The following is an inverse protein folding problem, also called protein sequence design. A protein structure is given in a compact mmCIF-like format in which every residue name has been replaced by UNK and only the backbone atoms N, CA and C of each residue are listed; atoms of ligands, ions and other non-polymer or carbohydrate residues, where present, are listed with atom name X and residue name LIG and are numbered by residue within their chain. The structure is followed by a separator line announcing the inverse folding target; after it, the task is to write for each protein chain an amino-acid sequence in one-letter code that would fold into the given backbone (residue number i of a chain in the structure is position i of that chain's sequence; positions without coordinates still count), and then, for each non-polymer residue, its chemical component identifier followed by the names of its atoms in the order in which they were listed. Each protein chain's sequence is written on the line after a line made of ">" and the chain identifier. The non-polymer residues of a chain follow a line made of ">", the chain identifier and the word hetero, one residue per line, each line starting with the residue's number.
data_IF_390658463507
#
_entry.id   IF_390658463507
#
_cell.length_a   1.000
_cell.length_b   1.000
_cell.length_c   1.000
_cell.angle_alpha   90.00
_cell.angle_beta   90.00
_cell.angle_gamma   90.00
#
_symmetry.space_group_name_H-M   'P 1'
#
loop_
_entity.id
_entity.type
_entity.pdbx_description
1 polymer ?
#
# COMPACT_ATOMS: atom_id res chain seq x y z
N UNK A 1 -2.57 12.18 7.85
CA UNK A 1 -1.33 12.66 7.27
C UNK A 1 -1.45 13.36 5.74
N UNK A 2 -1.71 12.93 5.04
CA UNK A 2 -2.54 12.89 3.44
C UNK A 2 -3.11 14.63 3.76
N UNK A 3 -3.81 14.98 4.32
CA UNK A 3 -4.76 15.84 4.62
C UNK A 3 -3.70 17.15 4.80
N UNK A 4 -3.17 16.83 5.69
CA UNK A 4 -2.07 17.58 6.21
C UNK A 4 -0.75 17.93 5.13
N UNK A 5 0.05 16.84 4.49
CA UNK A 5 0.40 16.87 3.95
C UNK A 5 -0.04 18.08 2.46
N UNK A 6 -0.91 17.50 1.96
CA UNK A 6 -2.00 18.58 1.02
C UNK A 6 -2.21 20.14 1.66
N UNK A 7 -2.43 20.10 2.55
CA UNK A 7 -2.06 21.60 3.27
C UNK A 7 -1.11 22.39 2.84
N UNK A 8 0.24 21.55 3.54
CA UNK A 8 1.51 22.09 3.44
C UNK A 8 2.14 22.02 1.73
N UNK A 9 1.67 21.87 1.12
CA UNK A 9 2.44 21.24 -0.59
C UNK A 9 3.49 20.02 -0.77
N UNK A 10 3.43 19.42 0.47
CA UNK A 10 4.57 18.36 0.56
C UNK A 10 3.56 17.01 -0.10
N UNK A 11 4.73 16.81 -1.56
CA UNK A 11 3.89 15.49 -2.39
C UNK A 11 4.03 14.86 -0.90
N UNK A 12 3.10 13.22 -1.50
CA UNK A 12 3.37 11.92 -1.02
C UNK A 12 3.28 10.95 -1.82
N UNK A 13 4.47 10.13 -0.91
CA UNK A 13 5.11 9.37 -1.89
C UNK A 13 4.85 7.73 -1.03
N UNK A 14 4.26 6.78 -1.59
CA UNK A 14 3.97 5.91 -1.20
C UNK A 14 5.15 4.87 -1.12
N UNK A 15 6.05 3.81 -0.57
CA UNK A 15 6.63 2.89 -0.26
C UNK A 15 5.60 1.76 0.06
N UNK A 16 6.74 0.76 -0.46
CA UNK A 16 5.23 -0.43 -0.30
C UNK A 16 4.44 -0.67 -0.86
N UNK A 17 4.09 -0.16 -1.85
CA UNK A 17 2.33 0.47 -2.56
C UNK A 17 1.49 -0.83 -2.90
N UNK A 18 2.11 -2.10 -2.61
CA UNK A 18 1.73 -3.58 -2.66
C UNK A 18 2.30 -4.58 -1.49
N UNK A 19 2.18 -3.88 -0.63
CA UNK A 19 2.28 -4.66 0.88
C UNK A 19 3.41 -5.59 1.31
N UNK A 20 4.55 -4.97 0.42
CA UNK A 20 5.88 -5.96 0.53
C UNK A 20 5.78 -7.70 1.08
N UNK A 21 5.17 -8.05 0.66
CA UNK A 21 4.62 -9.80 1.25
C UNK A 21 5.85 -9.99 1.58
N UNK A 22 7.14 -10.25 0.89
CA UNK A 22 8.57 -11.14 1.63
C UNK A 22 8.84 -10.47 3.10
N UNK A 23 8.63 -9.13 3.18
CA UNK A 23 8.52 -8.49 4.82
C UNK A 23 7.24 -8.79 5.68
N UNK A 24 6.13 -8.51 5.31
CA UNK A 24 5.14 -9.19 5.68
C UNK A 24 5.28 -10.61 6.45
N UNK A 25 5.63 -11.89 5.14
CA UNK A 25 5.83 -13.16 5.73
C UNK A 25 7.14 -13.44 6.64
N UNK A 26 8.02 -12.61 6.57
CA UNK A 26 9.18 -12.86 7.87
C UNK A 26 8.40 -12.07 8.70
N UNK A 27 8.15 -10.97 8.56
CA UNK A 27 7.70 -10.40 10.32
C UNK A 27 6.32 -11.25 11.28
N UNK A 28 5.66 -11.64 9.96
CA UNK A 28 4.55 -12.45 10.99
C UNK A 28 4.97 -13.78 11.15
N UNK A 29 6.20 -14.27 10.95
CA UNK A 29 7.10 -15.86 11.18
C UNK A 29 7.54 -15.43 12.79
N UNK A 30 8.25 -14.05 12.66
CA UNK A 30 8.49 -13.17 14.28
C UNK A 30 7.80 -13.28 15.26
N UNK A 31 6.74 -12.34 14.66
CA UNK A 31 6.07 -11.67 15.42
C UNK A 31 4.41 -12.61 15.91
N UNK A 32 4.26 -13.42 15.50
CA UNK A 32 2.86 -13.92 15.37
C UNK A 32 1.44 -13.01 14.41
N UNK A 33 1.72 -11.89 13.93
CA UNK A 33 0.84 -10.88 13.61
C UNK A 33 0.76 -11.36 12.27
N UNK A 34 -0.89 -11.62 11.64
CA UNK A 34 -1.11 -11.51 10.62
C UNK A 34 -1.10 -10.28 9.84
N UNK A 35 -0.79 -10.03 8.28
CA UNK A 35 -0.83 -9.44 7.38
C UNK A 35 -0.96 -9.82 6.11
N UNK A 36 -2.40 -9.14 5.87
CA UNK A 36 -3.09 -10.29 4.42
C UNK A 36 -2.71 -9.72 3.58
N UNK A 37 -2.53 -10.93 2.60
CA UNK A 37 -1.63 -10.67 1.06
C UNK A 37 -3.30 -9.47 0.35
N UNK A 38 -2.41 -8.04 -0.17
CA UNK A 38 -3.74 -7.55 -0.46
C UNK A 38 -3.49 -7.64 -2.04
N UNK A 39 -2.52 -8.61 -2.60
CA UNK A 39 -2.75 -9.10 -4.38
C UNK A 39 -4.84 -10.17 -4.13
N UNK A 40 -4.58 -10.56 -3.35
CA UNK A 40 -5.86 -11.63 -2.90
C UNK A 40 -7.15 -10.85 -2.52
N UNK A 41 -6.79 -10.35 -1.61
CA UNK A 41 -8.06 -9.45 -1.34
C UNK A 41 -9.54 -9.14 -2.15
N UNK A 42 -10.28 -9.76 -1.81
CA UNK A 42 -12.01 -9.71 -3.12
C UNK A 42 -12.16 -8.40 -3.13
N UNK A 43 -11.90 -7.42 -2.84
CA UNK A 43 -12.16 -6.00 -3.15
C UNK A 43 -11.02 -5.26 -4.74
N UNK A 44 -9.52 -5.81 -4.11
CA UNK A 44 -9.05 -5.54 -5.16
C UNK A 44 -8.78 -6.61 -5.80
N UNK A 45 -9.14 -7.70 -6.20
CA UNK A 45 -9.41 -8.38 -7.39
C UNK A 45 -10.85 -8.36 -8.41
N UNK A 46 -11.26 -7.64 -7.23
CA UNK A 46 -12.94 -7.69 -8.38
C UNK A 46 -12.69 -6.19 -9.06
N UNK A 47 -12.31 -5.16 -8.44
CA UNK A 47 -11.97 -3.78 -8.79
C UNK A 47 -10.75 -3.83 -10.13
N UNK A 48 -10.03 -4.98 -10.15
CA UNK A 48 -9.07 -5.10 -11.27
C UNK A 48 -9.59 -5.79 -12.42
N UNK A 49 -10.21 -6.90 -11.96
CA UNK A 49 -11.31 -7.67 -12.77
C UNK A 49 -12.35 -6.50 -14.14
N UNK A 50 -12.85 -5.46 -13.00
CA UNK A 50 -13.85 -5.02 -13.73
C UNK A 50 -13.05 -4.02 -14.98
N UNK A 51 -11.82 -3.81 -15.07
CA UNK A 51 -10.74 -3.01 -15.87
C UNK A 51 -9.77 -3.94 -16.92
N UNK A 52 -9.70 -5.57 -16.24
CA UNK A 52 -9.54 -6.53 -17.54
C UNK A 52 -7.61 -6.04 -16.92
N UNK A 53 -7.38 -5.51 -15.36
CA UNK A 53 -6.53 -5.67 -14.82
C UNK A 53 -5.65 -6.45 -14.00
N UNK A 54 -4.50 -6.37 -13.56
CA UNK A 54 -3.93 -7.15 -12.85
C UNK A 54 -4.31 -6.24 -10.98
N UNK A 55 -4.32 -7.01 -10.30
CA UNK A 55 -4.54 -6.40 -8.73
C UNK A 55 -3.45 -5.24 -8.15
N UNK A 56 -1.93 -5.38 -8.33
CA UNK A 56 -0.93 -5.03 -8.56
C UNK A 56 -1.86 -3.01 -9.36
N UNK A 57 -1.63 -3.56 -10.29
CA UNK A 57 -2.35 -2.42 -10.91
C UNK A 57 -3.38 -1.59 -10.41
N UNK A 58 -4.63 -2.73 -9.88
CA UNK A 58 -5.72 -1.81 -9.33
C UNK A 58 -5.39 -0.93 -8.16
N UNK A 59 -4.24 -1.59 -7.01
CA UNK A 59 -3.40 -0.80 -5.74
C UNK A 59 -2.66 0.35 -6.08
N UNK A 60 -2.16 0.27 -7.24
CA UNK A 60 -1.23 1.41 -8.08
C UNK A 60 -1.90 2.59 -8.28
N UNK A 61 -3.25 1.91 -8.96
CA UNK A 61 -3.86 2.91 -9.38
C UNK A 61 -4.85 4.03 -8.59
N UNK A 62 -5.37 3.18 -7.45
CA UNK A 62 -5.81 3.67 -6.64
C UNK A 62 -5.13 4.96 -5.79
N UNK A 63 -3.61 4.46 -5.11
CA UNK A 63 -2.52 5.33 -4.83
C UNK A 63 -2.78 6.70 -5.36
N UNK A 64 -2.34 6.43 -6.75
CA UNK A 64 -2.21 7.50 -8.16
C UNK A 64 -3.36 8.66 -8.07
N UNK A 65 -4.72 7.65 -8.43
CA UNK A 65 -5.93 8.74 -8.02
C UNK A 65 -6.35 9.72 -6.62
N UNK A 66 -5.64 9.22 -5.87
CA UNK A 66 -5.70 9.68 -4.36
C UNK A 66 -4.06 11.00 -4.38
N UNK A 67 -3.93 11.35 -5.48
CA UNK A 67 -2.46 12.08 -5.84
C UNK A 67 -1.01 11.76 -4.75
N UNK A 68 -1.38 10.27 -4.57
CA UNK A 68 0.01 9.47 -3.96
C UNK A 68 0.81 9.03 -4.94
N UNK A 69 1.94 9.32 -5.20
CA UNK A 69 2.78 8.89 -5.95
C UNK A 69 3.26 7.39 -5.20
N UNK A 70 3.76 6.76 -6.51
CA UNK A 70 3.65 4.91 -5.88
C UNK A 70 5.45 4.77 -6.32
N UNK A 71 6.20 3.78 -5.64
CA UNK A 71 7.54 3.21 -6.33
C UNK A 71 7.49 2.00 -5.81
N UNK A 72 6.88 1.17 -6.61
CA UNK A 72 6.57 -0.24 -6.49
C UNK A 72 8.05 -1.23 -6.93
N UNK A 73 9.07 -2.03 -6.00
CA UNK A 73 10.18 -2.53 -6.45
C UNK A 73 9.67 -3.78 -7.44
N UNK A 74 10.22 -4.19 -8.31
CA UNK A 74 10.31 -5.39 -8.89
C UNK A 74 11.44 -5.69 -9.50
N UNK A 75 12.02 -6.74 -9.75
CA UNK A 75 13.29 -7.44 -10.65
C UNK A 75 12.95 -8.10 -11.78
N UNK A 76 11.66 -8.40 -12.05
CA UNK A 76 10.42 -9.22 -13.35
C UNK A 76 10.37 -8.52 -14.22
N UNK A 77 10.96 -7.77 -15.44
CA UNK A 77 11.01 -7.41 -16.60
C UNK A 77 9.49 -7.34 -16.93
N UNK A 78 8.58 -8.03 -17.04
CA UNK A 78 6.95 -8.22 -17.04
C UNK A 78 6.11 -7.54 -16.00
N UNK A 79 6.58 -7.53 -15.00
CA UNK A 79 5.90 -7.20 -13.67
C UNK A 79 6.26 -5.34 -13.82
N UNK A 80 7.50 -5.07 -13.62
CA UNK A 80 7.86 -3.34 -14.26
C UNK A 80 7.01 -3.03 -15.36
N UNK A 81 6.91 -3.89 -16.60
CA UNK A 81 5.85 -3.05 -17.25
C UNK A 81 4.44 -2.86 -16.81
N UNK A 82 3.93 -3.76 -16.38
CA UNK A 82 2.69 -3.93 -15.93
C UNK A 82 2.29 -2.84 -15.15
N UNK A 83 3.57 -2.45 -13.81
CA UNK A 83 3.65 -1.63 -12.93
C UNK A 83 3.03 0.24 -13.31
N UNK A 84 3.67 -0.05 -14.79
CA UNK A 84 3.91 1.61 -15.40
C UNK A 84 2.51 1.97 -16.42
N UNK A 85 2.22 0.77 -16.68
CA UNK A 85 0.98 0.63 -17.21
C UNK A 85 -0.31 1.00 -16.17
N UNK A 86 -0.29 1.98 -16.08
CA UNK A 86 -1.66 2.83 -15.33
C UNK A 86 -2.74 4.02 -15.56
N UNK A 87 -2.41 3.81 -17.04
CA UNK A 87 -2.76 5.33 -17.48
C UNK A 87 -3.92 5.75 -18.18
N UNK A 88 -4.23 3.96 -18.56
CA UNK A 88 -5.62 3.86 -19.86
C UNK A 88 -6.58 3.38 -18.92
N UNK A 89 -6.86 3.18 -17.43
CA UNK A 89 -8.01 2.90 -17.06
C UNK A 89 -8.13 3.88 -15.72
N UNK A 90 -9.38 4.04 -14.62
CA UNK A 90 -9.72 4.34 -14.24
C UNK A 90 -10.60 4.14 -13.06
N UNK A 91 -10.19 3.97 -11.58
CA UNK A 91 -11.29 3.29 -10.57
C UNK A 91 -12.27 3.77 -10.66
N UNK A 92 -13.23 3.40 -10.61
CA UNK A 92 -15.08 3.96 -10.19
C UNK A 92 -14.79 4.65 -9.12
N UNK A 93 -15.98 5.39 -8.60
CA UNK A 93 -16.18 5.60 -7.21
C UNK A 93 -16.38 4.55 -6.18
N UNK A 94 -17.19 3.85 -6.50
CA UNK A 94 -17.60 2.60 -5.55
C UNK A 94 -16.26 1.65 -5.41
N UNK A 95 -15.33 1.38 -6.57
CA UNK A 95 -14.14 0.84 -6.19
C UNK A 95 -13.23 1.33 -5.41
N UNK A 96 -13.16 2.76 -5.61
CA UNK A 96 -11.98 3.71 -4.63
C UNK A 96 -12.71 3.38 -3.23
N UNK A 97 -14.12 3.73 -3.09
CA UNK A 97 -14.50 3.40 -1.78
C UNK A 97 -14.83 2.00 -1.26
N UNK A 98 -14.55 0.72 -2.14
CA UNK A 98 -14.33 -0.22 -1.56
C UNK A 98 -13.07 -0.77 -1.28
N UNK A 99 -12.03 -0.12 -1.63
CA UNK A 99 -10.37 -0.17 -1.60
C UNK A 99 -10.02 1.19 -0.39
N UNK A 100 -10.59 1.72 -0.56
CA UNK A 100 -10.74 2.47 0.98
C UNK A 100 -11.04 2.02 2.85
N UNK A 101 -12.23 1.12 2.26
CA UNK A 101 -12.85 0.32 3.27
C UNK A 101 -11.85 -0.50 3.73
N UNK A 102 -10.69 -0.89 3.35
CA UNK A 102 -9.79 -1.83 3.45
C UNK A 102 -8.46 -1.46 4.68
N UNK A 103 -8.58 -0.16 4.93
CA UNK A 103 -7.75 0.91 5.75
C UNK A 103 -7.60 0.27 7.13
N UNK A 104 -7.01 0.05 7.80
CA UNK A 104 -6.90 -1.00 9.35
C UNK A 104 -6.40 0.50 9.97
N UNK A 105 -5.72 1.39 9.58
CA UNK A 105 -5.04 2.89 10.35
C UNK A 105 -3.88 2.11 11.10
N UNK A 106 -3.33 2.79 12.51
CA UNK A 106 -2.14 1.73 12.82
C UNK A 106 -1.98 0.41 12.75
N UNK A 107 -3.13 -0.35 12.61
CA UNK A 107 -2.68 -1.93 13.03
C UNK A 107 -3.05 -2.11 11.70
N UNK A 108 -2.57 -1.81 10.54
CA UNK A 108 -2.19 -1.59 9.40
C UNK A 108 -0.66 -1.82 8.97
N UNK A 109 0.15 -1.15 9.36
CA UNK A 109 1.71 -0.82 9.37
C UNK A 109 2.53 -2.11 9.23
N UNK A 110 2.89 -2.53 8.44
CA UNK A 110 3.91 -3.45 8.26
C UNK A 110 5.06 -3.32 8.84
N UNK A 111 5.45 -1.66 8.01
CA UNK A 111 6.71 -1.15 8.77
C UNK A 111 6.65 -0.62 9.69
N UNK A 112 6.33 -0.81 11.04
CA UNK A 112 6.24 -0.38 12.23
C UNK A 112 7.84 -0.02 12.84
N UNK A 113 8.48 -0.24 12.79
CA UNK A 113 10.04 -1.01 13.07
C UNK A 113 10.18 -1.79 14.44
N UNK A 114 8.81 -2.33 15.20
CA UNK A 114 8.86 -2.49 16.94
C UNK A 114 9.89 -4.10 16.43
N UNK A 115 10.20 -4.26 15.16
CA UNK A 115 11.48 -5.36 15.42
C UNK A 115 12.73 -5.39 15.76
N UNK A 116 13.48 -3.83 15.83
CA UNK A 116 14.30 -3.30 16.87
C UNK A 116 13.90 -3.17 17.74
N UNK A 117 14.42 -3.75 18.95
CA UNK A 117 14.18 -3.68 20.40
C UNK A 117 14.55 -2.11 20.83
N UNK A 118 13.84 -1.29 21.58
CA UNK A 118 13.79 0.07 22.12
C UNK A 118 13.59 1.16 21.33
N UNK A 119 13.45 0.61 19.81
CA UNK A 119 13.10 1.89 19.09
C UNK A 119 11.97 2.74 19.62
N UNK A 120 11.42 2.39 19.88
CA UNK A 120 9.75 3.27 20.83
C UNK A 120 10.13 3.74 21.40
N UNK A 121 10.98 3.63 22.00
CA UNK A 121 11.94 4.88 23.30
C UNK A 121 12.26 6.06 22.63
N UNK A 122 12.07 5.88 21.16
CA UNK A 122 13.94 7.19 20.48
C UNK A 122 12.41 8.33 20.75
N UNK A 123 12.94 9.27 21.19
CA UNK A 123 12.21 10.86 21.50
C UNK A 123 11.48 10.95 20.25
N UNK A 124 12.02 10.78 18.79
CA UNK A 124 11.94 11.31 17.60
C UNK A 124 11.09 9.92 16.60
N UNK A 125 10.36 9.02 17.52
CA UNK A 125 10.38 7.92 17.19
C UNK A 125 8.81 8.10 16.34
N UNK A 126 8.35 7.85 15.46
CA UNK A 126 7.38 8.47 14.37
C UNK A 126 5.63 7.84 13.95
N UNK A 127 5.86 6.35 15.38
CA UNK A 127 4.54 6.10 14.86
C UNK A 127 4.30 6.17 16.57
N UNK A 128 4.46 6.97 17.77
CA UNK A 128 4.03 6.66 19.29
C UNK A 128 2.53 7.15 18.39
N UNK A 129 1.64 7.20 19.88
CA UNK A 129 -0.02 8.03 19.26
C UNK A 129 0.23 9.10 20.14
#
# INVERSE_FOLDING_TARGET
>A
MLTAAAALNVPVVAYSPLGSKALADALAAKTGREYPDLLTLPAVRAAAAAHGRTPAQALLRYALQRGVAVIPKSTNPQRILQNISLWDFSLSESEMASLRALDRGAAGRICDFSFFPGVEKHPEFPFNK
#
